data_IF_829739346796
#
_entry.id   IF_829739346796
#
_cell.length_a   1.000
_cell.length_b   1.000
_cell.length_c   1.000
_cell.angle_alpha   90.00
_cell.angle_beta   90.00
_cell.angle_gamma   90.00
#
_symmetry.space_group_name_H-M   'P 1'
#
loop_
_entity.id
_entity.type
_entity.pdbx_description
1 polymer ?
#
# COMPACT_ATOMS: atom_id res chain seq x y z
N UNK A 1 -71.75 -15.79 5.90
CA UNK A 1 -70.49 -16.29 4.66
C UNK A 1 -69.68 -15.25 4.14
N UNK A 2 -70.40 -13.99 4.19
CA UNK A 2 -69.55 -12.93 3.21
C UNK A 2 -68.41 -11.64 3.69
N UNK A 3 -68.75 -11.75 5.53
CA UNK A 3 -67.77 -10.94 6.16
C UNK A 3 -66.73 -11.35 6.23
N UNK A 4 -66.19 -13.08 6.60
CA UNK A 4 -65.15 -13.51 6.35
C UNK A 4 -63.91 -13.62 5.51
N UNK A 5 -64.84 -13.37 4.18
CA UNK A 5 -64.17 -13.46 3.26
C UNK A 5 -63.53 -11.98 2.40
N UNK A 6 -64.42 -11.38 2.88
CA UNK A 6 -64.12 -9.77 3.32
C UNK A 6 -63.06 -9.25 3.79
N UNK A 7 -63.14 -9.93 5.09
CA UNK A 7 -61.99 -9.42 6.17
C UNK A 7 -60.75 -10.21 5.56
N UNK A 8 -60.46 -11.24 5.31
CA UNK A 8 -59.27 -12.12 4.74
C UNK A 8 -58.85 -11.67 3.10
N UNK A 9 -59.74 -10.78 2.58
CA UNK A 9 -59.23 -9.86 1.46
C UNK A 9 -58.79 -8.57 1.62
N UNK A 10 -59.22 -8.21 2.68
CA UNK A 10 -58.42 -6.72 3.67
C UNK A 10 -57.40 -6.69 4.15
N UNK A 11 -57.32 -8.00 4.75
CA UNK A 11 -56.25 -8.36 5.86
C UNK A 11 -54.24 -8.69 4.43
N UNK A 12 -55.29 -9.72 3.62
CA UNK A 12 -54.26 -10.05 1.93
C UNK A 12 -54.18 -8.73 1.16
N UNK A 13 -54.75 -7.50 0.95
CA UNK A 13 -54.65 -6.31 0.68
C UNK A 13 -53.74 -5.37 1.82
N UNK A 14 -53.49 -5.67 2.97
CA UNK A 14 -52.49 -5.10 3.97
C UNK A 14 -51.21 -5.32 3.76
N UNK A 15 -51.10 -6.56 3.81
CA UNK A 15 -50.20 -7.74 3.44
C UNK A 15 -49.33 -7.31 2.26
N UNK A 16 -49.98 -7.19 1.44
CA UNK A 16 -49.27 -7.20 -0.04
C UNK A 16 -48.64 -5.65 -0.02
N UNK A 17 -49.48 -4.77 0.48
CA UNK A 17 -48.98 -3.25 0.91
C UNK A 17 -47.61 -3.12 1.60
N UNK A 18 -47.60 -3.75 3.10
CA UNK A 18 -46.80 -4.04 3.65
C UNK A 18 -45.18 -4.27 2.80
N UNK A 19 -45.66 -5.44 2.53
CA UNK A 19 -44.63 -6.02 1.50
C UNK A 19 -43.92 -5.61 0.16
N UNK A 20 -44.95 -5.21 -0.59
CA UNK A 20 -44.89 -3.62 -1.39
C UNK A 20 -43.43 -2.40 -1.27
N UNK A 21 -43.82 -2.33 0.05
CA UNK A 21 -43.25 -0.66 0.70
C UNK A 21 -41.91 -0.96 1.34
N UNK A 22 -41.60 -2.26 1.89
CA UNK A 22 -40.67 -2.56 2.27
C UNK A 22 -39.74 -3.23 1.57
N UNK A 23 -40.12 -3.85 0.15
CA UNK A 23 -39.24 -4.20 -0.92
C UNK A 23 -38.77 -2.52 -1.49
N UNK A 24 -39.54 -1.59 -1.43
CA UNK A 24 -39.18 -0.10 -2.21
C UNK A 24 -37.90 0.21 -1.49
N UNK A 25 -37.92 -0.04 -0.07
CA UNK A 25 -36.77 0.45 1.11
C UNK A 25 -35.30 0.09 0.82
N UNK A 26 -35.39 -1.64 0.32
CA UNK A 26 -34.45 -2.75 -0.32
C UNK A 26 -33.69 -2.16 -1.66
N UNK A 27 -34.31 -1.74 -2.08
CA UNK A 27 -33.41 -1.58 -3.54
C UNK A 27 -33.31 0.14 -3.88
N UNK A 28 -32.77 0.88 -2.67
CA UNK A 28 -31.39 1.49 -2.33
C UNK A 28 -30.43 0.75 -2.28
N UNK A 29 -30.18 -0.16 -3.49
CA UNK A 29 -28.77 -0.31 -3.72
C UNK A 29 -27.78 0.65 -3.76
N UNK A 30 -26.84 0.68 -2.31
CA UNK A 30 -25.61 0.91 -2.24
C UNK A 30 -24.50 0.79 -3.43
N UNK A 31 -25.20 1.41 -5.25
CA UNK A 31 -24.21 1.60 -5.70
C UNK A 31 -23.31 2.56 -5.74
N UNK A 32 -22.51 2.54 -4.27
CA UNK A 32 -21.24 3.06 -4.41
C UNK A 32 -20.57 3.00 -5.27
N UNK A 33 -20.66 3.97 -6.02
CA UNK A 33 -19.73 3.69 -7.30
C UNK A 33 -18.43 3.43 -6.44
N UNK A 34 -18.05 2.42 -6.66
CA UNK A 34 -16.17 2.03 -6.14
C UNK A 34 -15.78 2.75 -7.53
N UNK A 35 -14.61 3.83 -7.08
CA UNK A 35 -14.15 4.81 -7.94
C UNK A 35 -13.02 4.23 -8.13
N UNK A 36 -12.84 4.59 -9.24
CA UNK A 36 -11.52 4.21 -10.04
C UNK A 36 -10.19 4.01 -8.90
N UNK A 37 -10.39 5.24 -8.06
CA UNK A 37 -9.67 5.56 -6.96
C UNK A 37 -9.82 4.40 -6.02
N UNK A 38 -10.61 3.54 -5.49
CA UNK A 38 -11.30 2.37 -4.78
C UNK A 38 -10.42 1.26 -5.41
N UNK A 39 -10.76 1.18 -6.91
CA UNK A 39 -9.84 0.19 -7.25
C UNK A 39 -8.18 0.13 -7.51
N UNK A 40 -8.14 1.21 -8.01
CA UNK A 40 -6.34 1.54 -7.61
C UNK A 40 -5.75 1.07 -6.26
N UNK A 41 -6.20 1.51 -4.83
CA UNK A 41 -5.85 1.66 -3.75
C UNK A 41 -5.84 -0.10 -3.86
N UNK A 42 -6.93 -0.41 -4.07
CA UNK A 42 -6.64 -2.51 -3.89
C UNK A 42 -5.31 -2.81 -4.51
N UNK A 43 -5.50 -2.63 -6.12
CA UNK A 43 -4.26 -2.87 -7.09
C UNK A 43 -2.97 -2.26 -6.34
N UNK A 44 -2.59 -1.61 -5.90
CA UNK A 44 -1.54 -0.38 -5.01
C UNK A 44 -0.98 -1.80 -3.97
N UNK A 45 -2.29 -2.13 -2.91
CA UNK A 45 -1.72 -2.99 -1.68
C UNK A 45 -1.45 -4.09 -2.03
N UNK A 46 -2.30 -4.74 -3.65
CA UNK A 46 -1.41 -6.36 -4.14
C UNK A 46 -0.02 -5.90 -4.60
N UNK A 47 0.36 -5.05 -5.42
CA UNK A 47 1.10 -4.25 -5.80
C UNK A 47 2.50 -4.91 -4.75
N UNK A 48 2.33 -4.00 -3.44
CA UNK A 48 2.74 -3.86 -2.39
C UNK A 48 3.05 -4.96 -1.55
N UNK A 49 2.04 -5.62 -1.57
CA UNK A 49 1.90 -7.31 -0.97
C UNK A 49 3.19 -8.30 -1.63
N UNK A 50 2.89 -8.18 -2.85
CA UNK A 50 3.45 -9.05 -3.89
C UNK A 50 5.32 -8.54 -3.52
N UNK A 51 5.64 -7.41 -3.51
CA UNK A 51 7.10 -6.62 -3.10
C UNK A 51 8.02 -7.33 -1.87
N UNK A 52 6.93 -7.68 -1.07
CA UNK A 52 7.26 -7.68 0.19
C UNK A 52 7.29 -9.24 0.10
N UNK A 53 6.50 -9.85 -0.58
CA UNK A 53 6.73 -11.96 -0.71
C UNK A 53 7.63 -12.27 -1.24
N UNK A 54 8.36 -11.30 -2.80
CA UNK A 54 9.51 -11.29 -3.44
C UNK A 54 10.63 -11.25 -2.84
N UNK A 55 10.97 -10.05 -1.72
CA UNK A 55 11.88 -9.83 -1.04
C UNK A 55 12.21 -10.71 -0.10
N UNK A 56 11.29 -11.13 0.41
CA UNK A 56 11.22 -12.51 1.91
C UNK A 56 11.55 -13.58 0.85
N UNK A 57 11.52 -14.27 -0.45
CA UNK A 57 11.54 -15.32 -1.38
C UNK A 57 13.60 -15.28 -1.48
N UNK A 58 13.95 -14.03 -1.60
CA UNK A 58 15.51 -13.90 -1.90
C UNK A 58 16.24 -14.70 -0.78
N UNK A 59 17.06 -15.47 -1.57
CA UNK A 59 18.17 -16.41 -0.96
C UNK A 59 18.87 -15.92 0.14
N UNK A 60 19.39 -14.19 0.07
CA UNK A 60 19.74 -13.88 1.07
C UNK A 60 19.37 -12.99 2.05
N UNK A 61 18.13 -12.85 2.01
CA UNK A 61 17.01 -12.29 3.06
C UNK A 61 16.91 -14.14 4.05
N UNK A 62 16.24 -14.47 3.45
CA UNK A 62 16.33 -15.96 3.85
C UNK A 62 17.28 -16.38 5.08
N UNK A 63 18.69 -16.66 4.62
CA UNK A 63 19.94 -16.47 5.24
C UNK A 63 20.41 -15.86 6.35
N UNK A 64 19.68 -14.67 5.72
CA UNK A 64 19.91 -13.71 6.95
C UNK A 64 18.54 -13.49 8.12
N UNK A 65 17.47 -13.76 7.74
CA UNK A 65 16.72 -14.32 8.66
C UNK A 65 16.96 -15.42 10.08
N UNK A 66 17.55 -16.54 8.96
CA UNK A 66 17.56 -17.89 9.37
C UNK A 66 19.09 -17.60 10.86
N UNK A 67 20.45 -16.77 10.42
CA UNK A 67 21.15 -16.20 11.02
C UNK A 67 20.45 -15.32 12.51
N UNK A 68 19.53 -15.16 12.10
CA UNK A 68 18.79 -13.97 13.26
C UNK A 68 17.62 -14.65 14.15
N UNK A 69 17.32 -16.20 13.76
CA UNK A 69 17.13 -16.71 14.84
C UNK A 69 15.49 -16.83 14.04
N UNK A 70 15.06 -16.36 12.95
CA UNK A 70 13.62 -16.26 12.23
C UNK A 70 13.47 -16.85 11.33
N UNK A 71 12.55 -17.78 11.61
CA UNK A 71 12.06 -19.16 10.51
C UNK A 71 11.40 -17.95 9.15
N UNK A 72 11.90 -18.68 8.03
CA UNK A 72 11.38 -18.07 6.54
C UNK A 72 9.80 -18.26 6.70
N UNK A 73 9.30 -19.67 6.74
CA UNK A 73 7.99 -19.73 6.79
C UNK A 73 7.04 -18.69 7.18
N UNK A 74 7.55 -18.65 8.80
CA UNK A 74 6.75 -18.15 9.83
C UNK A 74 6.58 -16.82 9.37
N UNK A 75 7.71 -15.77 9.00
CA UNK A 75 7.71 -14.54 8.10
C UNK A 75 6.66 -14.51 7.25
N UNK A 76 7.08 -15.11 6.12
CA UNK A 76 5.90 -15.48 5.29
C UNK A 76 4.15 -15.74 5.67
N UNK A 77 3.86 -16.38 6.95
CA UNK A 77 2.89 -16.24 7.44
C UNK A 77 2.28 -14.82 8.34
N UNK A 78 2.96 -13.91 8.82
CA UNK A 78 3.22 -12.84 9.44
C UNK A 78 2.73 -12.10 8.46
N UNK A 79 3.45 -11.92 7.09
CA UNK A 79 2.96 -11.35 6.07
C UNK A 79 1.52 -10.92 5.32
N UNK A 80 1.41 -12.80 5.09
CA UNK A 80 -0.14 -12.71 4.92
C UNK A 80 -1.29 -12.51 5.82
N UNK A 81 -1.26 -12.45 7.11
CA UNK A 81 -1.80 -11.60 8.22
C UNK A 81 -2.13 -10.01 8.21
N UNK A 82 -0.80 -9.20 7.69
CA UNK A 82 -1.17 -8.20 8.07
C UNK A 82 -2.24 -7.99 6.99
N UNK A 83 -2.62 -6.48 7.23
CA UNK A 83 -3.84 -5.65 6.80
C UNK A 83 -3.67 -4.70 5.69
N UNK A 84 -3.98 -4.29 4.85
CA UNK A 84 -3.24 -4.11 3.40
C UNK A 84 -3.06 -2.08 4.06
N UNK A 85 -3.42 -1.92 4.90
CA UNK A 85 -2.88 -0.70 5.53
C UNK A 85 -1.37 -0.75 6.09
N UNK A 86 -1.02 -2.09 6.82
CA UNK A 86 -0.11 -2.44 7.35
C UNK A 86 1.15 -2.42 6.42
N UNK A 87 0.34 -3.48 4.96
CA UNK A 87 1.52 -3.60 4.57
C UNK A 87 1.81 -2.13 4.00
N UNK A 88 1.15 -1.48 3.35
CA UNK A 88 1.89 -0.39 2.56
C UNK A 88 2.75 0.38 3.93
N UNK A 89 2.15 0.66 4.79
CA UNK A 89 3.14 1.25 5.95
C UNK A 89 4.36 0.51 5.72
N UNK A 90 4.81 -0.72 5.73
CA UNK A 90 6.02 -1.34 6.14
C UNK A 90 6.48 -1.35 4.59
N UNK A 91 5.79 -0.87 3.18
CA UNK A 91 6.48 -0.74 2.32
C UNK A 91 7.01 0.71 2.44
N UNK A 92 6.23 1.71 2.91
CA UNK A 92 6.58 3.20 2.66
C UNK A 92 7.90 3.50 3.78
N UNK A 93 7.98 2.33 4.82
CA UNK A 93 9.19 2.54 6.17
C UNK A 93 10.05 1.84 5.16
N UNK A 94 10.41 0.83 4.56
CA UNK A 94 11.54 -0.08 4.20
C UNK A 94 11.82 1.14 2.61
N UNK A 95 11.04 1.71 1.85
CA UNK A 95 11.51 2.51 1.10
C UNK A 95 12.39 3.84 1.38
N UNK A 96 12.15 4.51 2.40
CA UNK A 96 12.30 5.64 3.38
C UNK A 96 13.94 4.87 4.05
N UNK A 97 13.79 3.70 4.89
CA UNK A 97 14.86 3.37 5.19
C UNK A 97 15.88 2.68 4.20
N UNK A 98 15.74 2.76 2.80
CA UNK A 98 16.65 2.48 1.69
C UNK A 98 17.31 3.62 1.43
N UNK A 99 18.62 4.13 1.85
CA UNK A 99 19.08 5.58 1.73
C UNK A 99 19.54 5.25 0.45
N UNK A 100 19.22 4.55 -0.47
CA UNK A 100 20.09 4.73 -1.71
C UNK A 100 19.96 6.10 -2.68
N UNK A 101 18.96 6.79 -2.28
CA UNK A 101 18.18 7.97 -3.16
C UNK A 101 19.53 9.06 -2.70
N UNK A 102 20.07 8.83 -1.09
CA UNK A 102 20.70 9.71 -0.47
C UNK A 102 22.30 9.31 -0.74
N UNK A 103 22.64 8.84 -1.20
CA UNK A 103 23.85 8.43 -1.34
C UNK A 103 24.23 8.87 -2.61
N UNK A 104 23.32 9.10 -3.56
CA UNK A 104 23.90 9.91 -4.66
C UNK A 104 24.25 11.14 -4.31
N UNK A 105 22.94 11.99 -3.84
CA UNK A 105 23.06 13.32 -3.01
C UNK A 105 23.69 13.61 -2.09
N UNK A 106 24.64 13.11 -1.17
CA UNK A 106 25.78 13.16 -0.84
C UNK A 106 26.95 13.06 -1.03
N UNK A 107 27.14 12.08 -2.08
CA UNK A 107 28.48 11.73 -2.95
C UNK A 107 28.29 12.78 -3.87
N UNK A 108 27.68 13.53 -4.57
CA UNK A 108 27.33 14.65 -5.64
C UNK A 108 28.09 16.03 -4.39
N UNK A 109 27.15 15.98 -3.41
CA UNK A 109 27.24 17.10 -2.70
C UNK A 109 29.09 17.23 -2.15
N UNK A 110 29.93 16.11 -1.62
CA UNK A 110 30.82 15.85 -1.04
C UNK A 110 31.87 16.28 -2.50
N UNK A 111 31.50 15.91 -3.84
CA UNK A 111 32.23 15.88 -5.41
C UNK A 111 32.32 17.57 -5.14
N UNK A 112 31.03 18.23 -5.19
CA UNK A 112 30.90 19.73 -5.42
C UNK A 112 32.39 20.39 -4.46
N UNK A 113 31.75 19.93 -3.18
CA UNK A 113 32.64 20.49 -1.97
C UNK A 113 34.10 20.45 -2.35
N UNK A 114 34.68 19.10 -2.54
CA UNK A 114 35.68 19.31 -3.10
C UNK A 114 36.42 19.58 -4.28
N UNK A 115 35.32 20.01 -5.06
CA UNK A 115 35.49 20.43 -6.67
C UNK A 115 35.66 21.90 -6.52
N UNK A 116 34.71 22.42 -5.90
CA UNK A 116 35.33 24.18 -5.45
C UNK A 116 36.74 24.32 -4.57
N UNK A 117 36.78 23.29 -3.60
CA UNK A 117 38.19 23.40 -2.54
C UNK A 117 39.44 23.37 -4.06
N UNK A 118 39.35 22.72 -4.90
CA UNK A 118 40.30 22.35 -5.45
C UNK A 118 40.61 23.69 -6.63
N UNK A 119 39.56 23.65 -6.98
CA UNK A 119 39.60 25.34 -7.88
C UNK A 119 39.86 26.61 -7.18
N UNK A 120 39.54 26.51 -5.71
CA UNK A 120 40.50 27.74 -4.66
C UNK A 120 41.79 27.53 -4.43
N UNK A 121 42.72 26.09 -4.94
CA UNK A 121 43.52 25.30 -4.64
C UNK A 121 44.13 25.53 -3.21
N UNK A 122 42.85 25.20 -2.30
CA UNK A 122 43.06 24.59 -1.09
C UNK A 122 43.23 23.20 -1.05
N UNK A 123 42.70 22.31 -2.27
CA UNK A 123 43.04 20.84 -2.36
C UNK A 123 43.39 20.57 -3.48
N UNK A 124 44.42 19.18 -3.90
CA UNK A 124 44.64 18.77 -5.29
C UNK A 124 44.25 17.25 -5.52
N UNK A 125 42.94 17.09 -5.56
CA UNK A 125 42.48 15.68 -5.31
C UNK A 125 41.44 15.58 -7.01
N UNK A 126 41.26 16.33 -7.69
CA UNK A 126 41.07 16.03 -9.25
C UNK A 126 42.01 16.44 -10.16
N UNK A 127 42.96 15.46 -11.24
CA UNK A 127 43.84 16.36 -11.65
C UNK A 127 43.62 16.91 -13.12
N UNK A 128 41.84 17.21 -13.56
CA UNK A 128 41.65 17.85 -14.04
C UNK A 128 41.10 19.48 -13.59
N UNK A 129 41.01 19.53 -12.38
CA UNK A 129 40.51 21.22 -12.15
C UNK A 129 42.22 22.17 -12.47
N UNK A 130 41.74 23.35 -12.79
CA UNK A 130 42.82 24.24 -13.05
C UNK A 130 42.27 25.14 -11.70
N UNK A 131 43.43 25.87 -11.17
CA UNK A 131 43.40 26.85 -9.88
C UNK A 131 42.72 28.10 -10.71
N UNK A 132 41.95 28.90 -10.29
CA UNK A 132 41.41 29.90 -10.30
C UNK A 132 42.04 30.77 -9.74
N UNK A 133 42.97 31.63 -10.90
CA UNK A 133 44.27 32.62 -10.43
C UNK A 133 43.35 33.99 -10.16
#
# INVERSE_FOLDING_TARGET
MGILRAAKKGMALALVSQLLLTTQMATMAQAEMLSTEAAIDKYASHADRGYLMDALQRDDVQAAMIQEGVDPAEAEARLAALSDAEVEALVMQMRNETAGADIVGTLFTVFVILLVTDILCFTRIFSFTRCAR
#
